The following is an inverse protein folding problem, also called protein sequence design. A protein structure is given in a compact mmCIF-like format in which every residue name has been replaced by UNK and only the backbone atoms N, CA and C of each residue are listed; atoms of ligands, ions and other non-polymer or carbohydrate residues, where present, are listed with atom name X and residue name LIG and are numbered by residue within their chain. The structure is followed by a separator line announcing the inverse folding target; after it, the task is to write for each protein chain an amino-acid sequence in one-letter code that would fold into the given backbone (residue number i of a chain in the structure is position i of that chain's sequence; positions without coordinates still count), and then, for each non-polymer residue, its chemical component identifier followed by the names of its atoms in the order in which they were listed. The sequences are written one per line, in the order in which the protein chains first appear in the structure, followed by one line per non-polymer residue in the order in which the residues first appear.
data_IF_334686840831
#
_entry.id   IF_334686840831
#
_cell.length_a   1.000
_cell.length_b   1.000
_cell.length_c   1.000
_cell.angle_alpha   90.00
_cell.angle_beta   90.00
_cell.angle_gamma   90.00
#
_symmetry.space_group_name_H-M   'P 1'
#
loop_
_entity.id
_entity.type
_entity.pdbx_description
1 polymer ?
#
# COMPACT_ATOMS: atom_id res chain seq x y z
N UNK A 1 6.98 0.53 -7.38
CA UNK A 1 7.71 1.06 -5.77
C UNK A 1 7.90 -0.71 -5.21
N UNK A 2 9.31 -0.71 -5.07
CA UNK A 2 9.79 -2.30 -4.87
C UNK A 2 9.86 -2.32 -3.59
N UNK A 3 10.23 -1.60 -2.51
CA UNK A 3 9.92 -1.73 -1.25
C UNK A 3 8.84 -1.78 -0.25
N UNK A 4 7.94 -1.73 -1.30
CA UNK A 4 6.22 -1.79 -0.27
C UNK A 4 6.09 -2.85 -1.14
N UNK A 5 5.37 -4.23 -0.24
CA UNK A 5 5.12 -5.34 -1.12
C UNK A 5 3.54 -5.09 -1.77
N UNK A 6 2.77 -4.11 -1.16
CA UNK A 6 1.31 -3.57 -1.23
C UNK A 6 1.17 -2.82 -2.58
N UNK A 7 2.86 -2.46 -3.27
CA UNK A 7 2.78 -1.66 -4.71
C UNK A 7 2.97 -1.85 -5.86
N UNK A 8 3.81 -3.97 -5.52
CA UNK A 8 4.18 -4.34 -6.75
C UNK A 8 3.63 -5.02 -8.10
N UNK A 9 2.01 -4.41 -7.59
CA UNK A 9 1.41 -4.97 -9.18
C UNK A 9 0.83 -3.55 -9.52
N UNK A 10 1.32 -2.46 -9.19
CA UNK A 10 0.46 -1.25 -9.47
C UNK A 10 1.42 -0.64 -11.00
N UNK A 11 1.94 -1.31 -11.04
CA UNK A 11 2.87 -0.72 -12.16
C UNK A 11 2.25 -1.47 -13.73
N UNK A 12 1.59 -2.78 -13.48
CA UNK A 12 0.47 -3.40 -14.24
C UNK A 12 -0.87 -2.84 -14.53
N UNK A 13 -1.38 -2.37 -13.37
CA UNK A 13 -2.71 -1.71 -13.48
C UNK A 13 -2.24 -0.51 -13.67
N UNK A 14 -1.20 0.59 -13.98
CA UNK A 14 -1.07 1.61 -14.75
C UNK A 14 -1.04 1.55 -16.38
N UNK A 15 -0.47 0.49 -16.70
CA UNK A 15 0.02 0.13 -18.15
C UNK A 15 -1.68 0.06 -18.61
N UNK A 16 -2.55 -1.19 -17.90
CA UNK A 16 -3.98 -1.09 -18.55
C UNK A 16 -5.05 0.16 -18.26
N UNK A 17 -4.77 1.14 -17.41
CA UNK A 17 -5.09 2.21 -17.24
C UNK A 17 -4.70 3.34 -18.52
N UNK A 18 -3.58 3.56 -18.53
CA UNK A 18 -2.98 3.62 -20.08
C UNK A 18 -3.32 3.65 -21.13
N UNK A 19 -3.44 2.30 -21.68
CA UNK A 19 -4.20 1.68 -22.81
C UNK A 19 -5.21 1.90 -22.90
N UNK A 20 -6.33 1.97 -21.89
CA UNK A 20 -7.41 2.77 -22.15
C UNK A 20 -7.90 3.78 -21.92
N UNK A 21 -6.92 4.67 -21.55
CA UNK A 21 -7.23 5.63 -21.78
C UNK A 21 -6.75 6.32 -23.15
N UNK A 22 -5.65 5.96 -23.67
CA UNK A 22 -5.55 6.14 -25.00
C UNK A 22 -6.61 5.54 -26.01
N UNK A 23 -6.88 4.42 -25.84
CA UNK A 23 -8.09 3.54 -26.59
C UNK A 23 -9.74 4.84 -26.69
N UNK A 24 -9.49 5.85 -25.42
CA UNK A 24 -11.11 6.65 -25.64
C UNK A 24 -10.32 7.95 -26.23
N UNK A 25 -9.35 8.19 -26.63
CA UNK A 25 -8.62 9.23 -27.56
C UNK A 25 -7.93 10.07 -26.27
N UNK A 26 -7.73 9.93 -25.39
CA UNK A 26 -6.96 10.98 -24.13
C UNK A 26 -5.53 10.53 -24.20
N UNK A 27 -4.67 11.40 -23.64
CA UNK A 27 -3.29 11.44 -23.66
C UNK A 27 -2.73 10.86 -22.08
N UNK A 28 -2.49 9.71 -21.25
CA UNK A 28 -2.32 9.74 -20.37
C UNK A 28 -0.74 10.02 -20.12
N UNK A 29 -0.64 10.75 -19.10
CA UNK A 29 0.73 11.00 -18.22
C UNK A 29 0.92 10.53 -16.87
N UNK A 30 1.87 9.51 -16.71
CA UNK A 30 2.01 8.71 -15.01
C UNK A 30 3.16 9.14 -14.49
N UNK A 31 2.51 9.71 -13.34
CA UNK A 31 3.99 9.71 -11.85
C UNK A 31 3.61 9.41 -11.29
N UNK A 32 4.77 9.60 -9.84
CA UNK A 32 4.46 8.56 -9.23
C UNK A 32 4.77 9.42 -7.85
N UNK A 33 4.65 9.01 -6.78
CA UNK A 33 4.81 10.01 -5.39
C UNK A 33 5.27 8.93 -4.50
N UNK A 34 5.75 9.22 -3.31
CA UNK A 34 6.75 8.36 -2.77
C UNK A 34 5.49 7.79 -1.65
N UNK A 35 6.31 6.75 -0.78
CA UNK A 35 4.79 5.98 0.23
C UNK A 35 6.07 5.53 1.25
N UNK A 36 5.78 4.74 2.44
CA UNK A 36 5.99 4.26 3.67
C UNK A 36 5.40 3.23 3.78
N UNK A 37 5.95 1.92 4.28
CA UNK A 37 5.60 0.70 4.68
C UNK A 37 5.54 0.87 6.02
N UNK A 38 4.01 1.19 6.36
CA UNK A 38 3.51 0.95 8.01
C UNK A 38 4.08 -0.52 8.17
N UNK A 39 3.97 -1.44 7.54
CA UNK A 39 4.64 -3.23 8.82
C UNK A 39 5.77 -3.24 8.81
N UNK A 40 6.69 -2.90 7.78
CA UNK A 40 8.30 -2.82 7.47
C UNK A 40 8.63 -1.29 8.74
N UNK A 41 7.79 -0.31 9.00
CA UNK A 41 8.42 0.78 9.68
C UNK A 41 8.29 0.66 11.04
N UNK A 42 7.30 -0.60 11.58
CA UNK A 42 7.10 -1.05 12.78
C UNK A 42 7.93 -1.72 13.46
N UNK A 43 8.17 -0.97 15.00
CA UNK A 43 9.23 -1.07 16.22
C UNK A 43 10.74 -0.71 16.00
N UNK A 44 10.75 0.45 15.14
CA UNK A 44 11.75 1.65 15.32
C UNK A 44 11.44 2.70 14.58
N UNK A 45 12.80 3.70 14.83
CA UNK A 45 12.50 5.33 14.58
C UNK A 45 11.77 5.09 13.51
N UNK A 46 11.79 4.45 12.36
CA UNK A 46 11.20 5.01 10.73
C UNK A 46 9.88 5.29 10.96
N UNK A 47 8.99 4.55 11.98
CA UNK A 47 8.01 4.71 12.20
C UNK A 47 7.62 6.27 12.46
N UNK A 48 7.84 7.18 13.05
CA UNK A 48 8.23 8.41 13.15
C UNK A 48 7.71 9.14 11.73
N UNK A 49 8.15 8.70 10.17
CA UNK A 49 7.91 8.94 9.14
C UNK A 49 6.82 8.83 8.10
N UNK A 50 6.23 7.74 9.27
CA UNK A 50 4.77 7.53 8.67
C UNK A 50 3.57 8.62 8.54
N UNK A 51 2.73 8.76 9.43
CA UNK A 51 1.98 9.80 8.96
C UNK A 51 2.42 11.24 8.64
N UNK A 52 3.56 11.12 8.59
CA UNK A 52 3.97 12.82 7.84
C UNK A 52 3.75 12.07 6.32
N UNK A 53 4.10 11.33 6.08
CA UNK A 53 3.93 10.66 4.36
C UNK A 53 3.00 11.18 4.00
N UNK A 54 1.55 11.05 4.88
CA UNK A 54 0.39 11.28 3.86
C UNK A 54 0.63 12.89 3.54
N UNK A 55 0.74 13.89 4.36
CA UNK A 55 1.00 15.17 3.54
C UNK A 55 2.18 15.46 2.69
N UNK A 56 2.74 14.68 2.55
CA UNK A 56 4.22 14.81 1.68
C UNK A 56 3.30 13.81 0.14
N UNK A 57 2.58 13.68 0.22
CA UNK A 57 2.05 12.69 -0.72
C UNK A 57 1.08 13.71 -1.54
N UNK A 58 -0.01 14.13 -0.96
CA UNK A 58 -0.70 14.98 -1.18
C UNK A 58 -0.05 16.49 -1.70
N UNK A 59 0.87 16.81 -1.19
CA UNK A 59 1.32 17.90 -1.70
C UNK A 59 2.31 17.60 -3.42
N UNK A 60 2.83 16.30 -3.35
CA UNK A 60 3.28 15.58 -4.48
C UNK A 60 2.24 16.07 -5.51
N UNK A 61 1.14 15.34 -5.37
CA UNK A 61 0.06 15.54 -5.98
C UNK A 61 -0.41 17.12 -6.92
N UNK A 62 -0.44 17.76 -5.37
CA UNK A 62 -0.73 19.43 -5.55
C UNK A 62 -0.06 19.68 -6.72
N UNK A 63 1.01 19.48 -6.35
CA UNK A 63 2.41 19.98 -7.19
C UNK A 63 1.88 19.64 -8.64
N UNK A 64 2.50 18.49 -8.66
CA UNK A 64 2.64 17.95 -10.32
C UNK A 64 1.13 18.52 -11.42
N UNK A 65 0.27 18.02 -10.63
CA UNK A 65 -1.39 19.00 -11.26
C UNK A 65 -1.50 20.06 -11.51
N UNK A 66 -1.05 21.54 -10.53
CA UNK A 66 -1.57 22.25 -10.40
C UNK A 66 -0.10 23.10 -11.55
N UNK A 67 1.11 22.45 -11.73
CA UNK A 67 2.47 22.61 -12.28
C UNK A 67 1.78 22.52 -13.79
N UNK A 68 1.43 21.45 -14.11
CA UNK A 68 1.52 20.77 -15.95
C UNK A 68 -0.42 20.83 -16.09
N UNK A 69 -0.93 21.49 -15.50
CA UNK A 69 -2.06 22.05 -16.06
C UNK A 69 -2.62 20.89 -16.26
N UNK A 70 -3.16 19.53 -15.53
CA UNK A 70 -4.00 17.98 -16.01
C UNK A 70 -5.14 18.30 -15.23
N UNK A 71 -6.33 17.64 -16.40
CA UNK A 71 -7.33 18.19 -16.67
C UNK A 71 -8.03 16.96 -15.86
N UNK A 72 -7.48 16.05 -15.64
CA UNK A 72 -8.30 14.15 -14.77
C UNK A 72 -7.25 14.01 -14.55
N UNK A 73 -7.51 12.87 -13.49
CA UNK A 73 -6.97 11.67 -12.28
C UNK A 73 -7.28 10.75 -12.06
N UNK A 74 -6.55 9.83 -12.21
CA UNK A 74 -6.63 8.27 -12.05
C UNK A 74 -5.39 8.14 -10.85
N UNK A 75 -6.20 8.02 -9.73
CA UNK A 75 -5.16 7.73 -8.69
C UNK A 75 -5.16 5.96 -8.13
N UNK A 76 -4.30 5.80 -8.20
CA UNK A 76 -4.18 4.19 -7.58
C UNK A 76 -3.09 3.95 -6.41
N UNK A 77 -3.65 4.14 -5.23
CA UNK A 77 -3.08 4.13 -3.92
C UNK A 77 -3.70 2.37 -3.21
N UNK A 78 -2.64 1.90 -2.80
CA UNK A 78 -2.52 0.86 -1.46
C UNK A 78 -2.30 0.68 -0.12
N UNK A 79 -1.01 1.28 -0.08
CA UNK A 79 -0.63 1.50 1.70
C UNK A 79 -1.21 2.46 2.72
N UNK A 80 -1.18 2.33 3.56
CA UNK A 80 -2.21 2.53 4.39
C UNK A 80 -2.00 4.10 4.39
N UNK A 81 -0.94 5.26 4.87
CA UNK A 81 -0.73 6.60 4.77
C UNK A 81 -1.09 6.73 3.20
N UNK A 82 -0.76 6.46 2.16
CA UNK A 82 -0.89 6.98 0.95
C UNK A 82 -2.99 6.59 0.49
N UNK A 83 -3.77 6.06 0.65
CA UNK A 83 -4.83 5.92 0.46
C UNK A 83 -5.41 7.86 0.53
N UNK A 84 -5.35 8.18 2.10
CA UNK A 84 -5.61 9.40 2.43
C UNK A 84 -4.58 10.50 2.00
N UNK A 85 -3.72 10.34 1.86
CA UNK A 85 -2.72 10.82 0.82
C UNK A 85 -3.20 11.37 -0.41
N UNK A 86 -3.40 10.45 -1.11
CA UNK A 86 -4.19 10.55 -2.34
C UNK A 86 -5.16 11.44 -2.50
N UNK A 87 -6.44 11.08 -1.85
CA UNK A 87 -7.35 11.48 -1.19
C UNK A 87 -7.65 13.14 -0.89
N UNK A 88 -6.78 13.33 0.00
CA UNK A 88 -6.32 15.07 0.37
C UNK A 88 -5.69 15.65 -1.03
N UNK A 89 -4.89 15.32 -1.97
CA UNK A 89 -4.30 15.75 -3.04
C UNK A 89 -5.36 15.76 -4.09
N UNK A 90 -6.45 14.97 -4.58
CA UNK A 90 -7.51 14.94 -5.00
C UNK A 90 -8.24 15.89 -5.08
N UNK A 91 -8.59 16.21 -3.55
CA UNK A 91 -9.83 17.43 -3.23
C UNK A 91 -9.20 18.41 -3.21
N UNK A 92 -8.05 18.83 -2.86
CA UNK A 92 -6.94 20.42 -2.86
C UNK A 92 -6.97 20.51 -4.63
N UNK A 93 -7.08 19.94 -5.40
CA UNK A 93 -6.57 19.91 -7.03
C UNK A 93 -8.08 20.05 -7.54
N UNK A 94 -9.07 19.22 -7.28
CA UNK A 94 -10.66 19.80 -7.54
C UNK A 94 -10.76 19.23 -8.86
N UNK A 95 -9.99 18.46 -9.28
CA UNK A 95 -10.25 17.95 -10.97
C UNK A 95 -11.09 16.66 -10.93
N UNK A 96 -11.84 16.61 -12.23
CA UNK A 96 -12.75 15.07 -11.94
C UNK A 96 -11.41 13.91 -11.51
N UNK A 97 -11.34 13.06 -10.83
CA UNK A 97 -10.69 11.62 -10.30
C UNK A 97 -11.58 10.48 -9.65
N UNK A 98 -10.77 9.79 -10.60
CA UNK A 98 -11.51 7.98 -9.81
C UNK A 98 -10.06 7.43 -9.13
N UNK A 99 -10.42 6.71 -8.33
CA UNK A 99 -9.42 5.80 -7.09
C UNK A 99 -9.58 4.24 -7.78
N UNK A 100 -8.76 3.61 -7.94
CA UNK A 100 -8.69 2.05 -8.20
C UNK A 100 -7.93 1.79 -7.21
N UNK A 101 -8.59 1.32 -6.25
CA UNK A 101 -7.68 0.24 -5.35
C UNK A 101 -6.68 -0.59 -5.66
N UNK A 102 -5.69 -0.45 -5.23
CA UNK A 102 -4.42 -1.71 -5.87
C UNK A 102 -4.79 -3.43 -5.50
N UNK A 103 -5.50 -3.39 -4.37
CA UNK A 103 -6.19 -4.43 -3.92
C UNK A 103 -5.21 -4.76 -2.45
N UNK A 104 -5.90 -5.94 -1.85
CA UNK A 104 -5.42 -6.35 -0.46
C UNK A 104 -4.66 -8.18 -1.28
N UNK A 105 -3.41 -7.96 -0.13
CA UNK A 105 -2.65 -9.56 -0.62
C UNK A 105 -4.12 -10.56 0.05
N UNK A 106 -3.24 -11.43 -0.42
CA UNK A 106 -3.90 -12.86 -0.30
C UNK A 106 -3.14 -13.38 1.57
N UNK A 107 -4.38 -13.87 2.38
CA UNK A 107 -4.19 -13.71 3.58
C UNK A 107 -2.67 -15.66 3.53
N UNK A 108 -2.10 -15.57 4.51
CA UNK A 108 -1.24 -16.60 4.74
C UNK A 108 -1.57 -17.73 5.44
N UNK A 109 -1.12 -18.70 5.21
CA UNK A 109 -1.02 -20.22 6.21
C UNK A 109 -0.32 -20.55 6.88
N UNK A 110 -0.38 -21.40 7.68
CA UNK A 110 1.21 -22.23 8.44
C UNK A 110 1.28 -23.31 7.16
N UNK A 111 2.07 -24.24 7.74
CA UNK A 111 2.24 -25.66 7.01
C UNK A 111 0.62 -26.52 7.65
N UNK A 112 0.30 -26.11 8.89
CA UNK A 112 -1.15 -26.82 9.22
C UNK A 112 -2.62 -25.85 8.92
N UNK A 113 -2.38 -25.36 7.66
CA UNK A 113 -3.24 -24.73 7.06
C UNK A 113 -4.39 -23.60 7.98
N UNK A 114 -3.38 -23.57 9.09
CA UNK A 114 -4.39 -21.72 10.15
C UNK A 114 -3.80 -20.97 9.52
N UNK A 115 -4.65 -19.73 9.30
CA UNK A 115 -4.79 -18.79 8.28
C UNK A 115 -4.07 -17.76 9.38
N UNK A 116 -2.99 -17.31 8.81
CA UNK A 116 -2.00 -15.95 9.64
C UNK A 116 -1.87 -14.90 8.62
N UNK A 117 -1.67 -13.89 8.90
CA UNK A 117 -1.62 -12.37 8.32
C UNK A 117 -0.42 -11.92 9.21
N UNK A 118 0.23 -10.17 8.68
CA UNK A 118 1.15 -9.29 9.37
C UNK A 118 0.94 -9.52 11.09
N UNK A 119 -0.44 -9.55 11.04
CA UNK A 119 -0.90 -9.00 12.77
C UNK A 119 -0.23 -10.41 13.74
N UNK A 120 -0.54 -11.68 12.73
CA UNK A 120 -0.01 -12.79 13.48
C UNK A 120 1.19 -12.75 13.64
N UNK A 121 2.29 -12.52 12.60
CA UNK A 121 4.03 -12.27 12.86
C UNK A 121 4.50 -11.36 13.90
N UNK A 122 3.67 -10.40 14.34
CA UNK A 122 3.74 -9.51 15.39
C UNK A 122 3.82 -10.48 16.63
N UNK A 123 2.52 -10.70 16.91
CA UNK A 123 1.81 -11.49 18.12
C UNK A 123 3.10 -12.94 18.05
N UNK A 124 3.60 -13.10 17.30
CA UNK A 124 4.29 -14.97 17.07
C UNK A 124 5.64 -14.36 17.97
N UNK A 125 6.52 -13.20 16.87
CA UNK A 125 7.66 -13.09 18.43
C UNK A 125 7.26 -12.41 19.71
N UNK A 126 6.01 -12.35 20.57
CA UNK A 126 5.42 -12.11 21.73
C UNK A 126 5.54 -13.68 22.36
N UNK A 127 4.76 -14.45 21.64
CA UNK A 127 4.92 -15.65 21.85
C UNK A 127 6.25 -16.60 21.90
N UNK A 128 7.22 -16.20 21.22
CA UNK A 128 8.45 -17.07 20.97
C UNK A 128 9.40 -16.27 22.65
N UNK A 129 9.28 -15.02 22.61
CA UNK A 129 9.86 -14.61 23.70
C UNK A 129 9.60 -15.11 25.17
N UNK A 130 8.26 -15.46 25.42
CA UNK A 130 7.46 -16.33 26.38
C UNK A 130 7.77 -17.45 26.70
N UNK A 131 8.66 -18.40 25.48
CA UNK A 131 8.75 -19.55 25.80
C UNK A 131 7.33 -20.27 25.31
N UNK A 132 6.35 -19.73 24.60
CA UNK A 132 5.74 -20.35 24.26
C UNK A 132 5.12 -21.32 22.93
N UNK A 133 6.33 -20.90 21.51
CA UNK A 133 6.53 -21.23 20.51
C UNK A 133 7.86 -21.17 20.32
N UNK A 134 8.33 -22.20 19.57
CA UNK A 134 9.44 -22.63 18.84
C UNK A 134 10.31 -21.84 17.66
N UNK A 135 11.24 -21.72 17.44
CA UNK A 135 11.88 -20.82 16.16
C UNK A 135 11.37 -21.84 15.09
N UNK A 136 10.80 -22.67 14.72
CA UNK A 136 11.18 -23.09 13.59
C UNK A 136 9.74 -22.68 13.30
N UNK A 137 8.54 -23.02 14.42
CA UNK A 137 7.17 -22.14 14.37
C UNK A 137 7.00 -20.86 14.26
N UNK A 138 7.72 -20.16 14.61
CA UNK A 138 8.04 -18.66 14.33
C UNK A 138 8.71 -18.57 13.46
N UNK A 139 9.36 -19.21 12.26
CA UNK A 139 10.20 -19.28 11.15
C UNK A 139 8.97 -19.59 10.03
N UNK A 140 8.10 -20.79 10.39
CA UNK A 140 6.98 -20.78 9.57
C UNK A 140 6.40 -19.72 9.43
N UNK A 141 5.67 -18.86 10.27
CA UNK A 141 4.79 -17.62 10.32
C UNK A 141 5.52 -16.56 9.58
N UNK A 142 6.60 -16.08 9.95
CA UNK A 142 7.42 -15.16 9.02
C UNK A 142 7.51 -15.71 7.57
N UNK A 143 7.65 -16.59 6.93
CA UNK A 143 8.11 -16.97 5.59
C UNK A 143 6.22 -17.08 4.75
N UNK A 144 5.28 -17.51 5.81
CA UNK A 144 3.76 -17.75 4.93
C UNK A 144 3.23 -16.45 5.28
N UNK A 145 2.85 -15.54 6.15
CA UNK A 145 2.43 -14.58 6.89
C UNK A 145 1.90 -13.32 5.27
N UNK A 146 2.69 -13.31 4.71
CA UNK A 146 2.89 -12.22 3.75
C UNK A 146 2.76 -12.78 1.84
N UNK A 147 2.16 -13.89 1.66
CA UNK A 147 2.01 -14.84 0.66
C UNK A 147 2.24 -14.08 -0.70
N UNK A 148 2.01 -13.10 -1.09
CA UNK A 148 2.17 -11.98 -2.37
C UNK A 148 1.75 -10.45 -2.21
N UNK A 149 1.65 -9.69 -3.76
CA UNK A 149 1.38 -8.52 -3.54
C UNK A 149 0.40 -8.00 -3.25
N UNK A 150 0.21 -6.96 -2.53
CA UNK A 150 -1.06 -6.40 -2.25
C UNK A 150 -1.00 -5.69 -0.46
N UNK A 151 -1.91 -4.43 -0.11
CA UNK A 151 -2.23 -4.23 1.14
C UNK A 151 -2.29 -5.33 2.08
N UNK A 152 -2.39 -5.21 3.45
CA UNK A 152 -2.38 -5.74 4.43
C UNK A 152 -3.95 -6.64 4.12
N UNK A 153 -4.18 -7.84 4.35
CA UNK A 153 -5.02 -8.95 4.08
C UNK A 153 -6.06 -8.58 5.05
N UNK A 154 -5.70 -8.04 6.61
CA UNK A 154 -7.13 -7.81 7.35
C UNK A 154 -7.83 -6.23 7.22
N UNK A 155 -8.66 -6.39 7.75
CA UNK A 155 -9.25 -4.87 7.77
C UNK A 155 -8.85 -4.17 8.61
N UNK A 156 -7.19 -3.25 8.24
CA UNK A 156 -6.95 -2.51 8.68
C UNK A 156 -7.25 -0.94 7.61
N UNK A 157 -6.28 0.12 8.45
CA UNK A 157 -6.40 1.26 7.93
C UNK A 157 -6.31 1.14 5.75
N UNK A 158 -5.75 0.33 5.34
CA UNK A 158 -5.32 0.15 3.57
C UNK A 158 -6.67 -0.29 2.99
N UNK A 159 -7.53 -0.91 4.27
CA UNK A 159 -8.19 -1.93 3.84
C UNK A 159 -9.76 -0.73 4.21
N UNK A 160 -9.99 -0.01 5.61
CA UNK A 160 -10.82 0.27 5.65
C UNK A 160 -11.09 1.70 5.07
N UNK A 161 -10.08 2.49 4.30
CA UNK A 161 -10.04 3.66 3.35
C UNK A 161 -10.56 3.11 1.97
#
# INVERSE_FOLDING_TARGET
MEIIPGHFFLDKVSKIIKDEIRANGCVPFEFNTIGVDDGIAMGHDGMLFSLPSRELIANSIETVMNAHKLDAMIAIPNCDKIVPGMIMGALRVNVPTVFVSGGAMQKGYTKDGIPIDLATAFEAVGKFEAGEMSEEELKDIECNACPDGGSCSGMFTANSM
#
